data_IF_363235445941
#
_entry.id   IF_363235445941
#
_cell.length_a   1.000
_cell.length_b   1.000
_cell.length_c   1.000
_cell.angle_alpha   90.00
_cell.angle_beta   90.00
_cell.angle_gamma   90.00
#
_symmetry.space_group_name_H-M   'P 1'
#
loop_
_entity.id
_entity.type
_entity.pdbx_description
1 polymer ?
#
# COMPACT_ATOMS: atom_id res chain seq x y z
N UNK A 1 10.25 -13.31 29.67
CA UNK A 1 10.11 -12.87 29.24
C UNK A 1 10.86 -12.05 28.19
N UNK A 2 11.85 -12.46 27.86
CA UNK A 2 13.12 -12.09 26.66
C UNK A 2 12.77 -12.64 25.69
N UNK A 3 12.00 -13.81 24.96
CA UNK A 3 11.41 -14.28 23.99
C UNK A 3 10.54 -13.73 23.83
N UNK A 4 9.95 -12.77 23.83
CA UNK A 4 9.00 -11.84 23.07
C UNK A 4 9.01 -10.93 22.07
N UNK A 5 9.88 -10.50 22.96
CA UNK A 5 10.52 -9.20 22.08
C UNK A 5 10.84 -9.95 20.20
N UNK A 6 11.91 -10.81 20.22
CA UNK A 6 12.30 -11.19 18.81
C UNK A 6 10.86 -11.64 17.93
N UNK A 7 10.24 -12.36 18.27
CA UNK A 7 9.05 -12.60 17.67
C UNK A 7 8.07 -11.52 17.26
N UNK A 8 7.68 -10.62 18.03
CA UNK A 8 6.91 -9.57 17.59
C UNK A 8 7.87 -8.86 16.42
N UNK A 9 9.04 -8.85 16.58
CA UNK A 9 9.94 -8.09 15.49
C UNK A 9 9.94 -8.93 14.40
N UNK A 10 10.16 -9.99 13.99
CA UNK A 10 9.54 -10.78 13.02
C UNK A 10 8.55 -10.79 12.83
N UNK A 11 7.46 -11.04 13.25
CA UNK A 11 5.64 -10.62 12.75
C UNK A 11 5.80 -9.38 12.33
N UNK A 12 6.42 -8.20 12.64
CA UNK A 12 6.40 -6.50 12.76
C UNK A 12 7.19 -6.79 11.04
N UNK A 13 8.85 -7.04 10.83
CA UNK A 13 9.33 -6.99 9.72
C UNK A 13 8.55 -8.34 8.44
N UNK A 14 8.14 -8.87 8.99
CA UNK A 14 7.45 -9.93 7.46
C UNK A 14 6.22 -8.70 7.32
N UNK A 15 5.42 -8.55 8.15
CA UNK A 15 4.21 -7.61 7.83
C UNK A 15 4.63 -6.37 6.75
N UNK A 16 5.59 -5.59 7.06
CA UNK A 16 6.46 -4.88 6.63
C UNK A 16 7.04 -5.32 5.33
N UNK A 17 7.09 -6.38 5.18
CA UNK A 17 8.19 -6.81 3.51
C UNK A 17 6.48 -6.98 2.87
N UNK A 18 5.78 -7.79 2.93
CA UNK A 18 4.76 -8.08 2.35
C UNK A 18 3.80 -6.77 2.27
N UNK A 19 3.91 -5.61 2.90
CA UNK A 19 3.25 -4.34 2.27
C UNK A 19 4.17 -3.68 1.41
N UNK A 20 5.49 -3.84 1.60
CA UNK A 20 6.44 -3.21 0.98
C UNK A 20 6.08 -3.76 -0.78
N UNK A 21 6.20 -5.13 -0.56
CA UNK A 21 5.88 -6.44 -1.65
C UNK A 21 5.29 -5.74 -2.54
N UNK A 22 3.76 -6.02 -1.66
CA UNK A 22 2.66 -5.56 -2.27
C UNK A 22 2.35 -3.80 -3.12
N UNK A 23 3.03 -3.52 -2.55
CA UNK A 23 2.76 -1.42 -3.01
C UNK A 23 4.01 -1.39 -4.45
N UNK A 24 4.99 -1.99 -4.01
CA UNK A 24 5.71 -1.88 -5.41
C UNK A 24 5.69 -3.05 -6.13
N UNK A 25 4.63 -3.60 -6.09
CA UNK A 25 4.20 -4.97 -7.42
C UNK A 25 2.88 -3.65 -7.94
N UNK A 26 2.20 -2.96 -7.17
CA UNK A 26 0.88 -2.36 -7.67
C UNK A 26 1.77 -1.08 -8.68
N UNK A 27 3.04 -0.29 -7.72
CA UNK A 27 3.10 0.27 -8.56
C UNK A 27 4.36 0.15 -9.74
N UNK A 28 4.93 -1.49 -9.86
CA UNK A 28 5.75 -1.36 -10.89
C UNK A 28 4.97 -2.38 -11.80
N UNK A 29 4.38 -3.66 -12.03
CA UNK A 29 3.83 -4.11 -13.03
C UNK A 29 2.77 -3.60 -13.40
N UNK A 30 1.62 -2.83 -13.05
CA UNK A 30 0.30 -2.17 -13.89
C UNK A 30 0.71 -0.96 -14.70
N UNK A 31 1.87 0.05 -13.26
CA UNK A 31 2.10 1.28 -14.02
C UNK A 31 3.26 1.35 -14.87
N UNK A 32 4.39 0.77 -14.35
CA UNK A 32 5.75 1.01 -15.26
C UNK A 32 5.98 -0.04 -16.57
N UNK A 33 5.45 -1.42 -16.12
CA UNK A 33 5.82 -2.46 -16.98
C UNK A 33 4.95 -2.73 -18.47
N UNK A 34 3.76 -2.30 -17.85
CA UNK A 34 2.44 -2.92 -18.88
C UNK A 34 1.36 -2.07 -19.06
N UNK A 35 1.56 -0.63 -18.10
CA UNK A 35 1.06 0.41 -18.72
C UNK A 35 -0.72 0.00 -19.01
N UNK A 36 -1.28 -0.12 -18.07
CA UNK A 36 -2.65 -1.02 -18.46
C UNK A 36 -3.70 0.18 -18.57
N UNK A 37 -4.77 -0.23 -19.89
CA UNK A 37 -5.40 0.29 -20.04
C UNK A 37 -6.48 0.83 -19.27
N UNK A 38 -6.49 0.34 -18.09
CA UNK A 38 -7.50 0.67 -16.97
C UNK A 38 -6.67 1.64 -16.70
N UNK A 39 -5.29 2.32 -16.24
CA UNK A 39 -4.82 3.26 -15.70
C UNK A 39 -4.77 4.36 -16.80
N UNK A 40 -4.79 4.29 -18.26
CA UNK A 40 -4.95 5.45 -19.14
C UNK A 40 -5.84 5.86 -18.90
N UNK A 41 -7.08 5.41 -18.45
CA UNK A 41 -8.32 5.93 -18.57
C UNK A 41 -8.53 6.68 -17.47
N UNK A 42 -7.83 6.40 -16.12
CA UNK A 42 -8.10 7.08 -14.78
C UNK A 42 -7.72 8.48 -15.47
N UNK A 43 -6.50 8.81 -15.97
CA UNK A 43 -6.09 9.57 -16.25
C UNK A 43 -7.15 10.46 -17.34
N UNK A 44 -7.54 10.23 -18.13
CA UNK A 44 -8.47 10.42 -19.35
C UNK A 44 -9.75 11.21 -18.16
N UNK A 45 -10.04 10.41 -17.27
CA UNK A 45 -11.57 11.07 -16.33
C UNK A 45 -11.08 11.84 -15.53
N UNK A 46 -9.67 12.30 -15.38
CA UNK A 46 -9.22 13.49 -14.39
C UNK A 46 -9.30 14.94 -15.73
N UNK A 47 -9.65 14.54 -17.13
CA UNK A 47 -9.12 15.71 -17.95
C UNK A 47 -7.58 16.19 -18.46
N UNK A 48 -7.07 14.90 -18.23
CA UNK A 48 -5.54 15.16 -18.21
C UNK A 48 -5.26 15.24 -19.73
N UNK A 49 -4.42 15.78 -20.80
CA UNK A 49 -4.12 15.88 -22.05
C UNK A 49 -3.57 14.60 -22.32
N UNK A 50 -3.72 13.74 -23.37
CA UNK A 50 -2.89 12.08 -23.73
C UNK A 50 -1.70 12.27 -23.47
N UNK A 51 -0.51 13.48 -23.88
CA UNK A 51 0.68 13.67 -23.97
C UNK A 51 0.96 13.30 -22.56
N UNK A 52 0.30 13.57 -21.70
CA UNK A 52 1.21 13.52 -20.08
C UNK A 52 0.65 12.32 -19.61
N UNK A 53 0.08 11.93 -20.17
CA UNK A 53 -1.17 10.52 -19.21
C UNK A 53 0.15 9.72 -18.63
N UNK A 54 1.13 8.78 -20.20
CA UNK A 54 2.25 8.13 -19.58
C UNK A 54 3.33 8.70 -18.49
N UNK A 55 3.36 9.76 -18.98
CA UNK A 55 4.09 10.76 -17.32
C UNK A 55 3.72 10.40 -16.42
N UNK A 56 2.28 10.67 -16.35
CA UNK A 56 1.44 10.66 -14.84
C UNK A 56 1.14 8.66 -14.57
N UNK A 57 0.90 8.07 -14.84
CA UNK A 57 1.50 7.07 -14.52
C UNK A 57 2.09 6.24 -13.86
N UNK A 58 2.99 6.67 -15.05
CA UNK A 58 4.81 6.75 -14.44
C UNK A 58 4.88 6.88 -13.17
N UNK A 59 5.00 8.56 -12.84
CA UNK A 59 5.37 9.41 -11.59
C UNK A 59 4.08 8.69 -10.55
N UNK A 60 2.84 7.99 -10.79
CA UNK A 60 2.34 7.75 -9.51
C UNK A 60 3.14 6.51 -9.54
N UNK A 61 3.11 5.64 -10.30
CA UNK A 61 4.27 3.90 -10.00
C UNK A 61 5.50 4.16 -9.14
N UNK A 62 6.31 5.02 -9.97
CA UNK A 62 7.31 5.38 -9.12
C UNK A 62 7.08 5.98 -7.45
N UNK A 63 5.89 6.51 -7.29
CA UNK A 63 5.99 7.15 -5.73
C UNK A 63 5.06 5.94 -4.96
N UNK A 64 4.32 5.12 -5.37
CA UNK A 64 4.14 3.78 -5.08
C UNK A 64 4.84 2.94 -4.57
N UNK A 65 5.97 2.95 -5.52
CA UNK A 65 7.34 1.82 -5.32
C UNK A 65 8.40 2.40 -4.30
N UNK A 66 8.62 3.89 -4.42
CA UNK A 66 9.47 4.48 -3.01
C UNK A 66 8.15 4.00 -1.91
N UNK A 67 7.05 4.71 -1.72
CA UNK A 67 6.02 3.85 -0.41
C UNK A 67 6.67 3.35 0.05
N UNK A 68 5.82 1.82 -0.37
CA UNK A 68 6.59 0.52 -0.51
C UNK A 68 7.78 0.48 0.01
N UNK A 69 9.11 0.97 -0.50
CA UNK A 69 10.34 0.46 -0.13
C UNK A 69 10.92 0.90 1.28
N UNK A 70 9.81 2.06 1.56
CA UNK A 70 10.25 3.12 3.06
C UNK A 70 9.39 1.91 3.85
N UNK A 71 8.78 1.06 3.94
CA UNK A 71 8.55 0.06 4.75
C UNK A 71 9.30 -0.89 5.23
N UNK A 72 10.60 -1.03 4.17
CA UNK A 72 11.96 -1.94 4.75
C UNK A 72 12.87 -1.19 5.22
N UNK A 73 12.69 -0.38 5.36
CA UNK A 73 13.84 0.73 6.39
C UNK A 73 13.16 1.42 7.26
N UNK A 74 12.36 1.52 7.16
CA UNK A 74 11.06 2.46 8.67
C UNK A 74 10.22 1.78 9.42
N UNK A 75 10.43 1.47 10.95
CA UNK A 75 9.10 0.69 11.46
C UNK A 75 8.64 1.84 12.70
N UNK A 76 7.78 3.00 11.47
CA UNK A 76 7.32 4.45 12.27
C UNK A 76 5.81 3.82 12.32
N UNK A 77 5.22 3.52 13.98
CA UNK A 77 3.82 4.26 13.79
C UNK A 77 3.27 5.16 12.30
N UNK A 78 3.34 5.94 11.97
CA UNK A 78 2.94 7.17 11.37
C UNK A 78 2.63 6.17 10.05
N UNK A 79 4.18 5.76 9.26
CA UNK A 79 3.76 4.69 8.23
C UNK A 79 3.17 4.20 8.06
N UNK A 80 2.31 3.36 9.06
CA UNK A 80 1.51 2.52 8.92
C UNK A 80 -0.11 3.19 9.11
N UNK A 81 -0.12 4.46 9.60
CA UNK A 81 -1.26 5.09 9.47
C UNK A 81 -1.50 5.50 7.77
N UNK A 82 -0.50 6.29 7.26
CA UNK A 82 -0.34 6.74 6.35
C UNK A 82 -1.02 5.82 5.22
N UNK A 83 -0.41 4.42 5.59
CA UNK A 83 -0.45 3.30 4.42
C UNK A 83 -2.21 3.26 4.39
N UNK A 84 -2.60 2.89 5.51
CA UNK A 84 -4.11 2.60 5.62
C UNK A 84 -5.03 3.78 5.09
N UNK A 85 -4.47 5.24 5.24
CA UNK A 85 -5.40 6.45 4.43
C UNK A 85 -4.98 6.14 3.01
N UNK A 86 -3.56 6.09 3.31
CA UNK A 86 -3.79 5.83 1.50
C UNK A 86 -4.08 4.65 0.33
N UNK A 87 -4.51 3.15 1.18
CA UNK A 87 -5.29 2.45 0.84
C UNK A 87 -6.94 2.74 0.78
N UNK A 88 -7.72 3.62 2.05
CA UNK A 88 -8.36 4.03 1.75
C UNK A 88 -9.11 5.24 0.43
N UNK A 89 -8.09 6.09 0.62
CA UNK A 89 -8.18 7.07 -0.78
C UNK A 89 -8.36 6.36 -2.06
N UNK A 90 -7.20 5.58 -2.21
CA UNK A 90 -7.05 5.03 -3.27
C UNK A 90 -8.33 4.09 -4.02
N UNK A 91 -8.82 3.15 -2.61
CA UNK A 91 -10.15 2.43 -3.13
C UNK A 91 -11.21 3.40 -2.98
N UNK A 92 -11.05 4.73 -2.77
CA UNK A 92 -12.43 5.48 -3.09
C UNK A 92 -12.27 5.82 -4.35
N UNK A 93 -11.24 6.47 -5.00
CA UNK A 93 -11.06 6.97 -6.04
C UNK A 93 -11.24 5.94 -6.83
N UNK A 94 -10.62 4.67 -7.06
CA UNK A 94 -10.92 3.79 -8.02
C UNK A 94 -12.49 3.55 -7.71
N UNK A 95 -13.22 3.41 -7.02
CA UNK A 95 -14.58 3.15 -7.12
C UNK A 95 -15.33 4.36 -7.47
N UNK A 96 -14.69 5.28 -7.41
CA UNK A 96 -15.21 6.50 -8.31
C UNK A 96 -15.04 6.26 -9.50
N UNK A 97 -14.03 5.80 -10.28
CA UNK A 97 -13.92 5.91 -11.56
C UNK A 97 -14.70 4.15 -11.88
N UNK A 98 -14.75 3.19 -11.34
CA UNK A 98 -14.60 1.91 -11.63
C UNK A 98 -15.45 1.11 -11.02
N UNK A 99 -16.95 1.72 -10.64
CA UNK A 99 -17.87 1.36 -9.60
C UNK A 99 -17.77 -0.67 -9.47
N UNK A 100 -18.09 -0.99 -10.82
CA UNK A 100 -18.21 -1.87 -11.25
C UNK A 100 -16.87 -3.55 -10.57
N UNK A 101 -15.61 -3.03 -10.53
CA UNK A 101 -14.71 -3.33 -10.04
C UNK A 101 -14.91 -3.88 -8.54
N UNK A 102 -16.10 -3.59 -7.92
CA UNK A 102 -16.20 -3.94 -6.08
C UNK A 102 -17.00 -5.68 -6.68
N UNK A 103 -17.69 -6.12 -7.47
CA UNK A 103 -18.28 -7.56 -7.18
C UNK A 103 -17.36 -8.11 -8.21
N UNK A 104 -16.14 -7.49 -8.77
CA UNK A 104 -15.40 -8.94 -9.30
C UNK A 104 -14.46 -9.75 -8.01
N UNK A 105 -14.38 -11.16 -8.42
CA UNK A 105 -13.81 -11.99 -7.57
C UNK A 105 -12.21 -11.72 -8.01
N UNK A 106 -11.76 -11.54 -6.78
CA UNK A 106 -10.30 -10.79 -6.29
C UNK A 106 -10.68 -8.87 -6.58
N UNK A 107 -11.20 -8.60 -6.10
CA UNK A 107 -11.10 -7.19 -6.16
C UNK A 107 -10.58 -6.12 -5.11
N UNK A 108 -10.07 -5.07 -5.76
CA UNK A 108 -9.57 -4.33 -4.65
C UNK A 108 -10.25 -3.96 -3.39
N UNK A 109 -11.43 -4.01 -3.01
CA UNK A 109 -11.87 -3.77 -1.58
C UNK A 109 -11.24 -5.49 -0.86
N UNK A 110 -10.69 -6.10 -1.13
CA UNK A 110 -10.26 -7.42 -0.04
C UNK A 110 -8.90 -7.24 -0.43
N UNK A 111 -8.27 -6.66 -1.12
CA UNK A 111 -6.54 -6.49 -1.39
C UNK A 111 -6.46 -5.54 -0.09
N UNK A 112 -6.99 -3.88 -0.43
CA UNK A 112 -7.40 -2.88 0.63
C UNK A 112 -7.27 -3.13 1.85
N UNK A 113 -8.34 -4.32 2.32
CA UNK A 113 -8.68 -4.86 4.02
C UNK A 113 -7.62 -6.04 4.03
N UNK A 114 -7.01 -6.20 3.18
CA UNK A 114 -6.00 -7.58 3.75
C UNK A 114 -4.70 -6.75 4.07
N UNK A 115 -4.26 -5.36 3.10
CA UNK A 115 -3.31 -4.56 3.36
C UNK A 115 -3.46 -3.96 4.85
N UNK A 116 -4.19 -3.58 5.45
CA UNK A 116 -4.82 -2.28 6.26
C UNK A 116 -4.48 -2.74 7.41
N UNK A 117 -4.69 -4.79 7.04
CA UNK A 117 -5.03 -5.84 8.02
C UNK A 117 -3.79 -5.80 9.01
N UNK A 118 -2.50 -6.12 8.09
CA UNK A 118 -1.07 -5.94 8.10
C UNK A 118 -0.44 -4.57 8.52
N UNK A 119 -1.48 -3.30 8.59
CA UNK A 119 -0.81 -2.77 9.16
C UNK A 119 -1.22 -2.59 10.34
N UNK A 120 -2.51 -2.87 10.92
CA UNK A 120 -3.11 -3.00 12.14
C UNK A 120 -1.99 -3.88 13.52
N UNK A 121 -1.81 -5.00 12.58
CA UNK A 121 -0.81 -5.95 13.42
C UNK A 121 0.18 -5.75 13.39
N UNK A 122 1.10 -4.60 12.82
CA UNK A 122 2.51 -3.96 12.63
C UNK A 122 1.97 -2.63 14.00
N UNK A 123 1.02 -2.12 14.14
CA UNK A 123 0.75 -0.95 15.13
C UNK A 123 0.59 -1.78 15.77
N UNK A 124 0.26 -2.73 16.07
CA UNK A 124 0.11 -3.63 17.77
C UNK A 124 1.65 -4.31 17.96
N UNK A 125 1.71 -4.53 17.31
CA UNK A 125 3.35 -5.23 17.66
C UNK A 125 4.52 -3.80 17.91
N UNK A 126 4.18 -3.14 17.49
CA UNK A 126 5.00 -1.34 17.53
C UNK A 126 4.65 -1.14 18.90
N UNK A 127 3.35 -0.83 19.49
CA UNK A 127 2.88 -0.52 20.67
C UNK A 127 3.51 -1.81 21.80
N UNK A 128 3.15 -2.80 21.42
CA UNK A 128 4.11 -4.13 22.28
C UNK A 128 5.39 -3.72 22.89
N UNK A 129 6.12 -3.50 21.63
CA UNK A 129 7.54 -3.43 22.00
C UNK A 129 8.16 -2.11 22.56
N UNK A 130 7.10 -1.11 22.86
CA UNK A 130 7.41 -0.16 23.13
C UNK A 130 6.93 0.03 24.75
N UNK A 131 5.94 -0.44 24.77
CA UNK A 131 5.42 -1.12 26.12
C UNK A 131 6.73 -1.90 26.75
N UNK A 132 7.47 -2.70 26.75
CA UNK A 132 8.38 -3.77 27.18
C UNK A 132 9.69 -3.17 27.11
N UNK A 133 9.65 -1.58 26.42
CA UNK A 133 11.03 -0.88 26.52
C UNK A 133 10.97 -0.04 27.81
N UNK A 134 9.66 0.29 28.34
CA UNK A 134 9.33 1.22 29.48
C UNK A 134 9.05 0.48 30.51
N UNK A 135 9.06 -0.92 30.87
CA UNK A 135 9.33 -2.23 32.11
C UNK A 135 10.09 -2.10 32.24
#
# INVERSE_FOLDING_TARGET
MNSENPTLQQILKFCQLIIASLWIYQGLIPKLIFQVQDEQYVWQQLNIAPTYIAWMISFSGIAEMIFGGLFLWISHQYLHWLNIISLISLLIFVLCIYPDKVYQAFNPVVMNIALASLSVVSLWCIKALQNAKHE
#
